data_IF_773385601730
#
_entry.id   IF_773385601730
#
_cell.length_a   1.000
_cell.length_b   1.000
_cell.length_c   1.000
_cell.angle_alpha   90.00
_cell.angle_beta   90.00
_cell.angle_gamma   90.00
#
_symmetry.space_group_name_H-M   'P 1'
#
loop_
_entity.id
_entity.type
_entity.pdbx_description
1 polymer ?
#
# COMPACT_ATOMS: atom_id res chain seq x y z
N UNK A 1 17.08 2.74 37.56
CA UNK A 1 16.63 3.62 36.47
C UNK A 1 16.08 2.09 35.43
N UNK A 2 14.25 1.92 35.22
CA UNK A 2 13.82 1.47 34.21
C UNK A 2 14.39 1.67 32.74
N UNK A 3 14.97 1.19 32.28
CA UNK A 3 15.03 0.73 30.55
C UNK A 3 13.89 1.12 29.94
N UNK A 4 13.23 2.10 29.17
CA UNK A 4 12.45 2.11 28.36
C UNK A 4 12.04 0.71 26.97
N UNK A 5 11.78 0.13 27.64
CA UNK A 5 11.71 -0.91 26.70
C UNK A 5 11.34 -0.34 24.94
N UNK A 6 12.51 0.10 24.09
CA UNK A 6 11.80 0.15 22.72
C UNK A 6 10.54 -1.22 22.56
N UNK A 7 9.65 -0.67 22.46
CA UNK A 7 8.35 -1.19 21.47
C UNK A 7 8.68 -1.72 20.37
N UNK A 8 9.83 -2.40 19.89
CA UNK A 8 10.38 -3.41 19.14
C UNK A 8 9.87 -3.37 17.72
N UNK A 9 9.00 -2.85 16.62
CA UNK A 9 8.75 -3.60 15.74
C UNK A 9 9.14 -4.86 15.10
N UNK A 10 7.92 -5.79 14.53
CA UNK A 10 8.24 -7.16 14.46
C UNK A 10 9.45 -7.11 13.53
N UNK A 11 10.16 -8.13 12.91
CA UNK A 11 10.85 -8.42 11.97
C UNK A 11 10.03 -7.89 10.72
N UNK A 12 10.51 -7.09 9.28
CA UNK A 12 9.74 -6.47 8.36
C UNK A 12 10.09 -8.07 7.36
N UNK A 13 10.41 -8.95 7.41
CA UNK A 13 10.33 -9.78 6.25
C UNK A 13 9.78 -10.62 6.80
N UNK A 14 10.08 -11.31 8.31
CA UNK A 14 8.99 -11.96 9.07
C UNK A 14 7.17 -11.37 8.73
N UNK A 15 7.00 -10.20 8.84
CA UNK A 15 6.03 -9.66 9.12
C UNK A 15 5.12 -10.10 7.57
N UNK A 16 5.85 -9.49 6.20
CA UNK A 16 5.09 -9.12 5.28
C UNK A 16 5.28 -10.62 4.09
N UNK A 17 5.84 -11.64 4.71
CA UNK A 17 6.55 -12.71 4.20
C UNK A 17 4.71 -13.78 4.45
N UNK A 18 4.10 -14.28 3.44
CA UNK A 18 2.46 -14.75 2.92
C UNK A 18 1.74 -13.85 2.90
N UNK A 19 1.84 -12.56 2.92
CA UNK A 19 0.63 -11.77 2.84
C UNK A 19 0.44 -11.18 1.39
N UNK A 20 -1.05 -11.56 1.19
CA UNK A 20 -1.74 -10.90 0.34
C UNK A 20 -1.75 -9.13 0.34
N UNK A 21 -1.63 -8.01 -0.31
CA UNK A 21 -0.82 -7.25 0.00
C UNK A 21 -1.74 -6.11 -1.58
N UNK A 22 -2.91 -5.24 -0.84
CA UNK A 22 -3.29 -4.24 -1.97
C UNK A 22 -2.94 -3.23 -1.65
N UNK A 23 -2.35 -2.51 -2.67
CA UNK A 23 -1.12 -1.16 -2.70
C UNK A 23 -2.18 -0.51 -3.85
N UNK A 24 -2.76 0.64 -3.61
CA UNK A 24 -3.48 1.57 -4.33
C UNK A 24 -2.53 2.62 -4.80
N UNK A 25 -2.42 3.25 -5.74
CA UNK A 25 -1.26 3.92 -6.43
C UNK A 25 -0.20 3.42 -6.77
N UNK A 26 0.10 2.32 -6.58
CA UNK A 26 1.46 1.56 -6.50
C UNK A 26 2.16 1.34 -8.10
N UNK A 27 1.58 2.26 -9.16
CA UNK A 27 2.24 2.01 -10.10
C UNK A 27 2.60 3.81 -10.66
N UNK A 28 2.32 4.44 -9.37
CA UNK A 28 2.74 5.88 -9.25
C UNK A 28 4.46 5.95 -8.77
N UNK A 29 4.83 7.36 -8.80
CA UNK A 29 6.13 7.53 -8.11
C UNK A 29 6.81 6.57 -6.64
N UNK A 30 5.82 6.97 -5.97
CA UNK A 30 6.34 5.87 -4.61
C UNK A 30 5.73 4.36 -4.45
N UNK A 31 4.59 4.55 -5.04
CA UNK A 31 3.83 3.03 -5.38
C UNK A 31 5.09 1.98 -5.48
N UNK A 32 5.39 2.31 -6.81
CA UNK A 32 6.45 1.03 -7.38
C UNK A 32 7.43 0.88 -6.40
N UNK A 33 8.29 1.88 -5.70
CA UNK A 33 8.85 1.45 -4.73
C UNK A 33 9.22 0.74 -3.71
N UNK A 34 7.39 1.21 -3.37
CA UNK A 34 6.94 0.03 -1.66
C UNK A 34 6.67 -1.26 -1.98
N UNK A 35 6.12 -1.19 -3.48
CA UNK A 35 5.72 -3.00 -4.66
C UNK A 35 7.18 -3.31 -4.40
N UNK A 36 8.15 -3.25 -4.85
CA UNK A 36 9.41 -3.32 -5.00
C UNK A 36 9.71 -3.65 -3.44
N UNK A 37 9.63 -3.00 -2.32
CA UNK A 37 10.19 -3.90 -0.72
C UNK A 37 8.97 -5.27 -0.60
N UNK A 38 7.98 -4.56 -0.86
CA UNK A 38 7.08 -5.80 -0.69
C UNK A 38 7.61 -7.14 -0.88
N UNK A 39 7.72 -7.26 -2.33
CA UNK A 39 8.25 -8.47 -3.14
C UNK A 39 9.98 -8.45 -2.61
N UNK A 40 10.67 -7.72 -2.02
CA UNK A 40 11.72 -8.06 -1.65
C UNK A 40 11.57 -8.38 0.10
N UNK A 41 10.65 -8.34 0.50
CA UNK A 41 10.20 -9.24 2.20
C UNK A 41 9.37 -10.06 2.03
N UNK A 42 8.93 -10.94 0.87
CA UNK A 42 8.51 -12.18 0.14
C UNK A 42 7.08 -11.84 1.01
N UNK A 43 5.92 -10.88 0.41
CA UNK A 43 4.75 -10.95 0.19
C UNK A 43 4.25 -11.65 -0.61
N UNK A 44 3.39 -12.60 -0.82
CA UNK A 44 2.74 -13.77 -1.58
C UNK A 44 1.84 -13.16 -2.37
N UNK A 45 0.81 -11.98 -2.48
CA UNK A 45 0.66 -11.72 -3.52
C UNK A 45 0.84 -9.83 -3.41
N UNK A 46 1.09 -9.15 -4.74
CA UNK A 46 0.63 -7.53 -4.60
C UNK A 46 -0.62 -7.62 -5.31
N UNK A 47 -1.40 -7.00 -5.35
CA UNK A 47 -2.07 -6.51 -6.36
C UNK A 47 -1.97 -4.72 -6.28
N UNK A 48 -2.15 -4.22 -7.76
CA UNK A 48 -1.83 -3.05 -7.87
C UNK A 48 -3.26 -2.57 -8.82
N UNK A 49 -4.30 -1.97 -8.29
CA UNK A 49 -5.67 -1.52 -8.96
C UNK A 49 -5.20 -0.70 -9.89
N UNK A 50 -5.95 -0.71 -10.82
CA UNK A 50 -5.64 0.52 -11.91
C UNK A 50 -7.08 1.02 -11.49
N UNK A 51 -7.06 2.68 -11.93
CA UNK A 51 -8.72 3.72 -12.07
C UNK A 51 -9.64 3.06 -13.10
N UNK A 52 -8.74 2.75 -13.96
CA UNK A 52 -9.98 2.21 -14.70
C UNK A 52 -10.91 1.04 -14.79
N UNK A 53 -10.50 0.03 -13.79
CA UNK A 53 -10.60 -1.24 -13.24
C UNK A 53 -11.65 -1.03 -11.78
N UNK A 54 -10.73 -0.06 -11.01
CA UNK A 54 -11.52 -0.23 -9.28
C UNK A 54 -11.30 1.49 -9.42
N UNK A 55 -12.53 2.53 -9.73
CA UNK A 55 -12.47 3.85 -9.43
C UNK A 55 -12.63 3.80 -7.39
N UNK A 56 -11.75 4.97 -6.88
CA UNK A 56 -11.89 4.39 -5.48
C UNK A 56 -12.61 5.48 -5.06
N UNK A 57 -13.26 6.46 -6.13
CA UNK A 57 -14.15 7.51 -5.43
C UNK A 57 -15.29 6.94 -5.55
N UNK A 58 -15.98 5.75 -5.77
CA UNK A 58 -16.86 5.06 -6.02
C UNK A 58 -16.56 3.81 -4.61
N UNK A 59 -17.71 4.00 -3.85
CA UNK A 59 -17.66 3.26 -2.49
C UNK A 59 -17.84 1.44 -3.17
N UNK A 60 -18.24 1.27 -3.87
CA UNK A 60 -19.08 -0.28 -4.92
C UNK A 60 -17.81 -0.98 -5.51
N UNK A 61 -16.94 0.22 -5.91
CA UNK A 61 -15.67 -0.47 -6.93
C UNK A 61 -14.98 -0.75 -5.40
N UNK A 62 -14.68 0.06 -4.90
CA UNK A 62 -13.79 -0.04 -3.62
C UNK A 62 -13.83 -1.30 -2.74
N UNK A 63 -15.27 -1.39 -2.29
CA UNK A 63 -15.67 -2.86 -1.71
C UNK A 63 -15.49 -4.13 -2.69
N UNK A 64 -15.66 -3.66 -3.98
CA UNK A 64 -15.31 -4.95 -4.95
C UNK A 64 -14.08 -5.33 -4.97
N UNK A 65 -13.18 -4.28 -5.17
CA UNK A 65 -11.80 -4.56 -5.03
C UNK A 65 -11.05 -5.19 -3.65
N UNK A 66 -12.04 -5.09 -2.57
CA UNK A 66 -11.28 -5.77 -1.09
C UNK A 66 -12.06 -7.21 -1.38
N UNK A 67 -13.08 -7.31 -2.10
CA UNK A 67 -14.00 -8.69 -2.03
C UNK A 67 -12.78 -9.53 -3.43
N UNK A 68 -12.52 -8.91 -4.26
CA UNK A 68 -11.92 -9.70 -5.21
C UNK A 68 -10.27 -9.81 -4.80
N UNK A 69 -9.60 -8.99 -4.24
CA UNK A 69 -8.20 -9.12 -3.64
C UNK A 69 -8.57 -9.61 -2.39
N UNK A 70 -8.98 -9.85 -1.51
CA UNK A 70 -8.89 -10.38 -0.08
C UNK A 70 -7.61 -10.05 0.22
N UNK A 71 -7.40 -9.15 0.45
CA UNK A 71 -6.24 -8.74 1.39
C UNK A 71 -5.90 -8.87 2.86
N UNK A 72 -4.59 -9.14 3.19
CA UNK A 72 -4.48 -9.00 4.68
C UNK A 72 -4.14 -7.42 4.74
N UNK A 73 -3.83 -6.69 4.14
CA UNK A 73 -2.97 -5.17 3.86
C UNK A 73 -3.60 -4.62 3.45
N UNK A 74 -4.08 -3.25 2.87
CA UNK A 74 -4.08 -2.10 2.29
C UNK A 74 -3.03 -0.96 2.42
N UNK A 75 -2.48 -1.17 2.10
CA UNK A 75 -1.46 0.59 1.48
C UNK A 75 -1.92 1.79 0.63
N UNK A 76 -2.55 2.49 0.95
CA UNK A 76 -3.42 3.62 0.16
C UNK A 76 -2.39 4.48 0.11
N UNK A 77 -1.95 4.50 -1.55
CA UNK A 77 -1.07 5.47 -2.16
C UNK A 77 -1.82 5.99 -3.29
N UNK A 78 -3.37 5.77 -3.70
CA UNK A 78 -3.91 6.54 -4.72
C UNK A 78 -4.04 7.66 -4.28
N UNK A 79 -3.45 9.05 -5.24
CA UNK A 79 -4.02 10.00 -4.87
C UNK A 79 -3.68 11.17 -6.24
N UNK A 80 -5.05 12.01 -6.07
CA UNK A 80 -5.13 13.15 -7.67
C UNK A 80 -4.38 13.95 -7.09
N UNK A 81 -2.68 14.13 -7.70
CA UNK A 81 -2.00 15.11 -7.05
C UNK A 81 -1.24 16.01 -8.31
N UNK A 82 -1.32 17.07 -8.42
CA UNK A 82 -0.62 17.97 -8.99
C UNK A 82 1.11 17.74 -9.59
N UNK A 83 1.87 16.78 -9.13
CA UNK A 83 3.14 16.81 -8.68
C UNK A 83 3.69 17.41 -7.50
N UNK A 84 5.20 17.22 -7.53
CA UNK A 84 6.05 18.00 -6.73
C UNK A 84 5.33 19.78 -6.75
N UNK A 85 5.56 20.01 -7.20
CA UNK A 85 5.11 21.61 -7.51
C UNK A 85 3.65 22.17 -7.03
N UNK A 86 2.74 20.99 -7.01
CA UNK A 86 0.94 21.27 -6.25
C UNK A 86 1.22 21.30 -5.23
N UNK A 87 2.20 20.78 -4.31
CA UNK A 87 1.69 20.70 -3.13
C UNK A 87 2.80 22.07 -2.16
N UNK A 88 3.06 23.03 -3.20
CA UNK A 88 3.53 24.29 -2.71
C UNK A 88 2.34 24.91 -1.88
N UNK A 89 2.07 25.40 -0.60
CA UNK A 89 1.39 26.12 -0.10
C UNK A 89 1.90 27.39 -0.68
N UNK A 90 0.48 28.22 -1.25
CA UNK A 90 0.81 29.72 -1.43
C UNK A 90 1.61 30.46 0.14
#
# INVERSE_FOLDING_TARGET
MAAVQSTAWPDSSAFWQGKRVVVTGGSGFLGSFVVERLRAHGAAQIVVPRSRDYDLTESATALRLVADARPHVIIHLAARVGGLGANRAP
#
